data_IF_055339446530
#
_entry.id   IF_055339446530
#
_cell.length_a   1.000
_cell.length_b   1.000
_cell.length_c   1.000
_cell.angle_alpha   90.00
_cell.angle_beta   90.00
_cell.angle_gamma   90.00
#
_symmetry.space_group_name_H-M   'P 1'
#
loop_
_entity.id
_entity.type
_entity.pdbx_description
1 polymer ?
#
# COMPACT_ATOMS: atom_id res chain seq x y z
N UNK A 1 -12.23 16.39 -6.12
CA UNK A 1 -12.01 15.14 -6.65
C UNK A 1 -12.07 14.24 -5.25
N UNK A 2 -12.28 13.37 -5.04
CA UNK A 2 -12.29 12.32 -3.83
C UNK A 2 -10.98 11.64 -3.56
N UNK A 3 -10.23 11.79 -2.34
CA UNK A 3 -8.97 10.87 -2.10
C UNK A 3 -9.21 9.13 -2.20
N UNK A 4 -8.15 8.28 -2.51
CA UNK A 4 -8.24 7.13 -2.68
C UNK A 4 -8.12 6.38 -1.07
N UNK A 5 -9.22 5.13 -0.73
CA UNK A 5 -9.30 4.59 0.61
C UNK A 5 -8.37 3.17 0.22
N UNK A 6 -7.45 2.85 0.50
CA UNK A 6 -7.19 1.45 0.25
C UNK A 6 -7.16 1.06 2.12
N UNK A 7 -7.86 -0.29 1.88
CA UNK A 7 -7.93 -1.15 3.07
C UNK A 7 -7.33 -2.43 3.32
N UNK A 8 -6.78 -2.93 3.78
CA UNK A 8 -5.99 -4.44 4.18
C UNK A 8 -7.42 -4.84 4.38
N UNK A 9 -6.95 -5.97 3.40
CA UNK A 9 -8.07 -7.67 3.99
C UNK A 9 -7.63 -8.45 3.96
N UNK A 10 -7.83 -9.82 4.82
CA UNK A 10 -7.09 -11.15 5.11
C UNK A 10 -8.17 -12.15 4.85
N UNK A 11 -9.33 -11.91 4.22
CA UNK A 11 -10.60 -12.41 3.64
C UNK A 11 -11.66 -12.07 2.82
N UNK A 12 -12.49 -12.84 2.16
CA UNK A 12 -13.21 -12.18 1.40
C UNK A 12 -14.48 -11.33 2.13
N UNK A 13 -15.18 -11.61 3.65
CA UNK A 13 -15.69 -11.06 4.28
C UNK A 13 -15.23 -9.52 4.46
N UNK A 14 -13.51 -9.56 4.84
CA UNK A 14 -13.17 -8.20 4.72
C UNK A 14 -13.04 -7.41 3.65
N UNK A 15 -13.15 -7.66 2.48
CA UNK A 15 -13.21 -7.23 1.12
C UNK A 15 -14.40 -6.52 0.84
N UNK A 16 -15.66 -7.11 1.27
CA UNK A 16 -17.28 -7.32 1.53
C UNK A 16 -17.67 -5.68 2.21
N UNK A 17 -16.92 -6.04 3.41
CA UNK A 17 -17.08 -4.83 4.23
C UNK A 17 -16.74 -3.75 4.58
N UNK A 18 -15.46 -3.61 3.42
CA UNK A 18 -14.30 -2.53 2.89
C UNK A 18 -15.23 -1.65 1.99
N UNK A 19 -15.85 -2.57 1.07
CA UNK A 19 -16.51 -1.91 -0.26
C UNK A 19 -17.52 -1.49 0.01
N UNK A 20 -18.38 -1.78 1.42
CA UNK A 20 -19.25 -2.06 1.78
C UNK A 20 -19.64 -0.68 2.80
N UNK A 21 -18.28 0.01 3.15
CA UNK A 21 -17.42 1.32 3.76
C UNK A 21 -17.25 1.91 3.29
N UNK A 22 -17.22 2.10 2.06
CA UNK A 22 -16.87 2.90 0.66
C UNK A 22 -15.05 2.72 0.21
N UNK A 23 -14.63 2.13 0.81
CA UNK A 23 -12.96 1.66 0.57
C UNK A 23 -13.02 1.51 -1.53
N UNK A 24 -11.99 2.21 -1.75
CA UNK A 24 -11.87 2.57 -2.88
C UNK A 24 -11.00 0.94 -3.69
N UNK A 25 -9.89 0.81 -3.04
CA UNK A 25 -9.10 -0.51 -3.26
C UNK A 25 -9.38 -1.80 -1.85
N UNK A 26 -8.90 -2.90 -2.46
CA UNK A 26 -8.04 -3.97 -1.67
C UNK A 26 -6.58 -4.01 -1.53
N UNK A 27 -5.88 -3.92 -0.45
CA UNK A 27 -4.54 -4.34 -0.25
C UNK A 27 -4.82 -6.22 0.18
N UNK A 28 -4.40 -7.06 -0.72
CA UNK A 28 -4.73 -8.15 0.40
C UNK A 28 -3.34 -9.05 0.30
N UNK A 29 -3.73 -9.31 1.69
CA UNK A 29 -2.57 -10.24 2.35
C UNK A 29 -2.68 -11.38 2.83
N UNK A 30 -1.91 -12.44 3.13
CA UNK A 30 -2.27 -13.69 3.66
C UNK A 30 -2.25 -13.74 5.19
N UNK A 31 -1.71 -13.55 6.02
CA UNK A 31 -1.25 -13.26 7.54
C UNK A 31 -0.99 -11.57 7.57
N UNK A 32 -0.92 -10.91 8.68
CA UNK A 32 -0.36 -9.97 9.23
C UNK A 32 0.90 -9.67 10.54
N UNK A 33 1.34 -11.42 10.22
CA UNK A 33 3.23 -11.50 10.82
C UNK A 33 3.60 -11.34 9.86
N UNK A 34 5.26 -10.24 10.52
CA UNK A 34 5.99 -9.63 9.59
C UNK A 34 5.29 -8.26 9.03
N UNK A 35 4.00 -7.69 9.26
CA UNK A 35 3.59 -6.50 8.72
C UNK A 35 2.98 -7.05 7.42
N UNK A 36 2.66 -8.19 7.22
CA UNK A 36 1.65 -8.79 5.85
C UNK A 36 2.62 -9.66 4.96
N UNK A 37 2.61 -10.63 4.04
CA UNK A 37 3.10 -11.49 3.68
C UNK A 37 2.09 -12.35 2.43
N UNK A 38 2.57 -12.87 1.30
CA UNK A 38 1.60 -13.29 0.32
C UNK A 38 0.58 -13.98 0.32
N UNK A 39 -0.49 -13.79 0.38
CA UNK A 39 -1.47 -15.41 0.07
C UNK A 39 -1.35 -16.22 -0.77
N UNK A 40 -2.53 -17.12 -0.63
CA UNK A 40 -1.98 -18.03 -1.75
C UNK A 40 -2.99 -17.39 -2.67
N UNK A 41 -3.00 -18.13 -3.86
CA UNK A 41 -4.12 -17.50 -5.07
C UNK A 41 -5.33 -18.32 -5.05
N UNK A 42 -5.76 -19.42 -4.32
CA UNK A 42 -6.84 -19.25 -4.04
C UNK A 42 -8.08 -18.16 -3.51
N UNK A 43 -7.42 -17.96 -2.59
CA UNK A 43 -7.88 -16.62 -1.45
C UNK A 43 -7.95 -15.46 -2.28
N UNK A 44 -7.21 -15.32 -3.38
CA UNK A 44 -7.27 -13.97 -4.14
C UNK A 44 -8.04 -14.40 -4.93
N UNK A 45 -8.54 -15.47 -5.63
CA UNK A 45 -9.56 -16.16 -6.47
C UNK A 45 -11.05 -15.88 -5.67
N UNK A 46 -11.03 -15.80 -4.21
CA UNK A 46 -12.05 -15.98 -3.19
C UNK A 46 -12.44 -14.67 -3.04
N UNK A 47 -12.02 -13.36 -2.90
CA UNK A 47 -11.80 -11.95 -2.97
C UNK A 47 -12.34 -11.75 -3.73
N UNK A 48 -11.89 -12.29 -5.17
CA UNK A 48 -11.97 -11.41 -6.49
C UNK A 48 -13.62 -11.71 -6.48
N UNK A 49 -14.39 -12.91 -5.96
CA UNK A 49 -15.76 -13.23 -6.25
C UNK A 49 -16.34 -12.37 -5.41
N UNK A 50 -16.06 -11.70 -4.33
CA UNK A 50 -16.32 -11.23 -3.08
C UNK A 50 -16.34 -9.57 -3.37
N UNK A 51 -15.89 -9.25 -4.28
CA UNK A 51 -15.98 -7.30 -3.92
C UNK A 51 -15.54 -7.37 -5.47
N UNK A 52 -16.22 -5.91 -6.21
CA UNK A 52 -16.03 -5.41 -7.39
C UNK A 52 -14.74 -4.37 -7.14
N UNK A 53 -14.21 -4.02 -6.14
CA UNK A 53 -12.95 -3.28 -6.13
C UNK A 53 -11.91 -3.32 -6.62
N UNK A 54 -11.20 -2.91 -7.15
CA UNK A 54 -9.42 -3.60 -7.40
C UNK A 54 -8.97 -3.85 -6.32
N UNK A 55 -7.88 -4.77 -6.63
CA UNK A 55 -7.22 -5.65 -5.96
C UNK A 55 -5.97 -5.80 -5.77
N UNK A 56 -4.73 -5.00 -5.43
CA UNK A 56 -3.75 -5.37 -4.92
C UNK A 56 -3.17 -6.65 -4.40
N UNK A 57 -2.02 -7.34 -4.45
CA UNK A 57 -2.06 -8.51 -3.70
C UNK A 57 -0.27 -8.43 -3.29
N UNK A 58 -0.48 -8.52 -1.75
CA UNK A 58 1.44 -8.60 -1.35
C UNK A 58 2.21 -9.59 -2.31
N UNK A 59 3.48 -9.08 -2.72
CA UNK A 59 4.17 -10.38 -2.91
C UNK A 59 5.65 -9.57 -1.73
N UNK A 60 5.33 -10.77 -0.84
CA UNK A 60 6.55 -10.63 0.30
C UNK A 60 6.40 -12.32 0.93
N UNK A 61 7.38 -13.09 0.80
CA UNK A 61 7.40 -14.38 1.46
C UNK A 61 7.93 -15.14 2.78
N UNK A 62 8.86 -13.61 3.58
CA UNK A 62 9.25 -13.55 4.78
C UNK A 62 9.78 -12.54 5.48
N UNK A 63 9.76 -12.20 6.17
CA UNK A 63 10.10 -10.95 7.58
C UNK A 63 11.54 -10.41 6.86
N UNK A 64 11.47 -9.23 6.63
CA UNK A 64 12.15 -7.83 6.57
C UNK A 64 11.85 -7.85 4.71
N UNK A 65 12.82 -7.23 4.45
CA UNK A 65 12.77 -6.61 3.02
C UNK A 65 13.82 -7.61 1.52
N UNK A 66 14.60 -8.24 2.04
CA UNK A 66 15.81 -8.99 1.54
C UNK A 66 15.12 -9.96 1.05
N UNK A 67 15.21 -10.27 -0.79
CA UNK A 67 15.21 -12.42 -0.99
C UNK A 67 16.66 -12.88 -1.51
N UNK A 68 15.96 -13.56 -2.29
CA UNK A 68 17.18 -14.75 -2.65
C UNK A 68 16.59 -15.37 -4.19
N UNK A 69 17.73 -15.41 -5.32
CA UNK A 69 17.28 -16.14 -6.71
C UNK A 69 16.21 -17.01 -6.64
N UNK A 70 16.10 -17.88 -4.98
CA UNK A 70 14.82 -18.83 -5.67
C UNK A 70 13.28 -18.64 -5.16
N UNK A 71 13.55 -17.34 -4.15
CA UNK A 71 12.60 -16.36 -3.62
C UNK A 71 11.51 -15.34 -5.06
N UNK A 72 13.12 -14.80 -5.64
CA UNK A 72 12.14 -14.27 -6.98
C UNK A 72 11.68 -15.08 -7.71
N UNK A 73 12.13 -16.18 -8.35
CA UNK A 73 11.45 -17.14 -8.81
C UNK A 73 10.09 -17.80 -8.82
N UNK A 74 9.97 -18.12 -7.46
CA UNK A 74 8.72 -18.35 -6.43
C UNK A 74 7.62 -17.20 -6.54
N UNK A 75 8.17 -15.96 -6.31
CA UNK A 75 7.31 -14.12 -6.58
C UNK A 75 7.04 -14.03 -8.20
N UNK A 76 7.70 -14.39 -8.82
CA UNK A 76 7.45 -14.18 -10.30
C UNK A 76 5.88 -15.64 -10.49
N UNK A 77 6.20 -17.11 -10.39
CA UNK A 77 5.13 -17.75 -9.93
C UNK A 77 3.77 -16.98 -9.20
N UNK A 78 3.93 -16.22 -8.63
CA UNK A 78 3.03 -15.97 -7.35
C UNK A 78 2.13 -14.98 -8.48
N UNK A 79 3.24 -13.48 -8.57
CA UNK A 79 2.73 -12.80 -9.77
C UNK A 79 1.61 -13.20 -10.94
N UNK A 80 2.19 -14.30 -11.55
CA UNK A 80 1.41 -14.91 -12.90
C UNK A 80 -0.03 -15.41 -12.20
N UNK A 81 0.35 -16.21 -11.05
CA UNK A 81 -0.88 -17.39 -10.67
C UNK A 81 -2.18 -16.08 -9.91
N UNK A 82 -1.65 -14.70 -9.02
CA UNK A 82 -2.78 -13.69 -9.26
C UNK A 82 -3.10 -13.36 -10.17
N UNK A 83 -2.20 -13.06 -11.09
CA UNK A 83 -3.08 -11.98 -12.62
C UNK A 83 -4.08 -13.60 -12.82
N UNK A 84 -3.89 -14.53 -13.22
CA UNK A 84 -4.83 -15.46 -13.83
C UNK A 84 -6.49 -15.51 -12.78
N UNK A 85 -5.94 -15.31 -11.48
CA UNK A 85 -7.23 -15.43 -10.50
C UNK A 85 -7.89 -13.76 -10.49
N UNK A 86 -7.32 -13.18 -11.12
CA UNK A 86 -8.06 -11.70 -10.91
C UNK A 86 -7.92 -10.15 -10.07
N UNK A 87 -6.26 -10.51 -9.74
CA UNK A 87 -5.75 -9.21 -9.39
C UNK A 87 -5.26 -8.19 -10.18
N UNK A 88 -5.82 -6.85 -9.85
CA UNK A 88 -5.67 -6.36 -10.65
C UNK A 88 -4.49 -5.36 -10.33
N UNK A 89 -3.15 -5.88 -9.38
CA UNK A 89 -1.99 -5.42 -9.29
C UNK A 89 -1.44 -6.15 -8.33
N UNK A 90 -0.04 -5.53 -7.62
CA UNK A 90 0.77 -6.26 -6.38
C UNK A 90 1.04 -5.27 -5.58
N UNK A 91 1.20 -5.56 -4.51
CA UNK A 91 2.31 -4.79 -3.59
C UNK A 91 3.89 -5.39 -3.29
N UNK A 92 5.00 -4.56 -3.36
CA UNK A 92 5.93 -5.15 -3.38
C UNK A 92 7.23 -4.32 -2.66
N UNK A 93 8.11 -4.50 -2.11
CA UNK A 93 9.65 -3.39 -1.89
C UNK A 93 10.98 -4.56 -1.55
N UNK A 94 12.05 -4.46 -2.35
CA UNK A 94 12.85 -5.24 -1.86
C UNK A 94 14.03 -4.39 -1.43
N UNK A 95 15.05 -4.65 -0.88
CA UNK A 95 16.33 -3.75 -0.19
C UNK A 95 17.32 -4.92 -0.64
N UNK A 96 18.59 -3.99 -1.15
CA UNK A 96 19.71 -4.83 -0.63
C UNK A 96 20.25 -4.39 0.25
N UNK A 97 21.98 -5.86 0.68
CA UNK A 97 22.25 -5.71 1.91
C UNK A 97 22.51 -3.98 2.55
N UNK A 98 22.81 -3.24 1.53
CA UNK A 98 23.23 -1.61 1.90
C UNK A 98 21.57 -0.74 2.41
N UNK A 99 20.71 -1.53 2.99
CA UNK A 99 19.52 -0.47 2.67
C UNK A 99 18.98 0.02 1.58
N UNK A 100 19.19 -0.16 0.42
CA UNK A 100 18.92 0.50 -0.89
C UNK A 100 17.77 -0.08 -1.28
N UNK A 101 17.01 0.20 -2.67
CA UNK A 101 16.67 -0.43 -3.21
C UNK A 101 16.92 -1.39 -4.10
N UNK A 102 16.20 -2.35 -4.25
CA UNK A 102 17.22 -3.46 -5.07
C UNK A 102 16.11 -3.90 -6.32
N UNK A 103 16.99 -2.27 -7.76
CA UNK A 103 16.26 -2.66 -8.29
C UNK A 103 16.03 -3.27 -9.42
N UNK A 104 17.38 -4.12 -9.61
CA UNK A 104 17.49 -5.44 -10.02
C UNK A 104 16.53 -6.44 -9.85
N UNK A 105 16.55 -6.58 -8.67
CA UNK A 105 14.97 -7.95 -8.20
C UNK A 105 13.87 -7.48 -8.35
N UNK A 106 13.10 -5.80 -8.07
CA UNK A 106 12.37 -5.09 -8.51
C UNK A 106 11.92 -5.75 -10.37
N UNK A 107 12.77 -5.55 -11.02
CA UNK A 107 12.56 -5.45 -12.51
C UNK A 107 12.66 -6.95 -12.67
N UNK A 108 13.22 -7.87 -12.27
CA UNK A 108 12.70 -9.09 -11.90
C UNK A 108 11.29 -10.05 -12.17
N UNK A 109 11.49 -9.19 -11.18
CA UNK A 109 9.72 -9.44 -10.89
C UNK A 109 8.71 -8.80 -11.53
N UNK A 110 8.73 -7.51 -11.82
CA UNK A 110 7.38 -7.23 -12.57
C UNK A 110 7.82 -7.28 -13.83
N UNK A 111 9.24 -7.11 -14.33
CA UNK A 111 9.28 -6.97 -15.83
C UNK A 111 9.87 -5.65 -16.20
N UNK A 112 10.16 -5.33 -17.22
CA UNK A 112 10.62 -3.81 -17.58
C UNK A 112 9.45 -3.15 -18.37
N UNK A 113 8.22 -3.59 -18.61
CA UNK A 113 7.02 -2.92 -18.98
C UNK A 113 5.97 -3.74 -18.39
N UNK A 114 5.61 -3.44 -17.30
CA UNK A 114 4.25 -4.02 -16.96
C UNK A 114 3.42 -3.71 -17.02
N UNK A 115 2.00 -4.62 -17.93
CA UNK A 115 0.83 -3.67 -17.70
C UNK A 115 -0.25 -3.76 -16.94
N UNK A 116 0.66 -3.69 -15.55
CA UNK A 116 -0.18 -3.42 -14.23
C UNK A 116 0.02 -2.42 -13.42
N UNK A 117 -0.24 -2.05 -12.95
CA UNK A 117 -0.14 -1.14 -11.76
C UNK A 117 -0.13 -1.54 -10.61
N UNK A 118 1.61 -1.24 -9.71
CA UNK A 118 1.86 -1.34 -8.01
C UNK A 118 2.61 -0.47 -7.30
N UNK A 119 2.32 -0.76 -6.21
CA UNK A 119 2.39 -0.73 -5.04
C UNK A 119 4.46 -0.36 -4.13
N UNK A 120 5.23 0.05 -4.45
CA UNK A 120 6.47 -0.06 -3.29
C UNK A 120 5.78 0.15 -1.93
N UNK A 121 6.07 -0.72 -1.38
CA UNK A 121 5.56 -0.76 0.05
C UNK A 121 5.97 -0.29 1.15
N UNK A 122 6.35 -0.32 2.21
CA UNK A 122 7.07 0.47 3.58
C UNK A 122 8.60 0.33 3.50
N UNK A 123 8.76 -0.69 2.63
CA UNK A 123 10.37 -1.04 2.57
C UNK A 123 10.99 0.11 1.92
N UNK A 124 10.44 1.12 1.59
CA UNK A 124 11.09 3.04 1.87
C UNK A 124 11.70 3.28 2.86
N UNK A 125 10.65 3.21 3.61
CA UNK A 125 10.88 3.76 5.24
C UNK A 125 11.94 3.29 6.13
N UNK A 126 12.33 2.14 5.68
CA UNK A 126 14.16 1.33 5.96
C UNK A 126 15.48 1.55 5.44
N UNK A 127 14.92 2.69 3.92
CA UNK A 127 15.97 2.84 3.29
C UNK A 127 16.88 3.92 4.03
N UNK A 128 18.38 3.62 4.21
CA UNK A 128 19.41 4.25 5.02
C UNK A 128 19.20 5.73 4.33
N UNK A 129 19.35 5.96 2.68
CA UNK A 129 19.33 7.46 2.25
C UNK A 129 17.45 7.52 1.14
N UNK A 130 16.72 7.99 1.67
CA UNK A 130 15.25 8.23 1.29
C UNK A 130 15.49 9.28 0.52
N UNK A 131 16.03 9.93 0.12
CA UNK A 131 16.26 10.63 -0.46
C UNK A 131 16.52 10.37 -1.98
N UNK A 132 17.90 9.15 -2.36
CA UNK A 132 18.06 8.59 -3.07
C UNK A 132 17.18 7.42 -3.61
N UNK A 133 16.21 7.18 -2.44
CA UNK A 133 15.45 5.40 -2.50
C UNK A 133 14.38 6.47 -2.94
N UNK A 134 14.24 7.94 -3.06
CA UNK A 134 12.74 8.41 -3.39
C UNK A 134 13.03 8.45 -5.28
N UNK A 135 14.25 9.38 -5.51
CA UNK A 135 15.00 9.04 -6.90
C UNK A 135 15.02 8.39 -7.51
N UNK A 136 15.08 7.11 -7.21
CA UNK A 136 15.48 5.44 -7.32
C UNK A 136 13.75 5.71 -8.45
N UNK A 137 12.66 5.66 -6.95
CA UNK A 137 11.29 4.97 -7.41
C UNK A 137 10.76 5.64 -8.75
N UNK A 138 10.81 6.95 -8.89
CA UNK A 138 10.73 8.03 -10.27
C UNK A 138 11.13 7.42 -11.39
N UNK A 139 12.04 6.66 -11.51
CA UNK A 139 12.60 5.88 -12.73
C UNK A 139 12.09 4.54 -12.84
N UNK A 140 10.87 3.60 -11.66
CA UNK A 140 10.90 2.47 -11.50
C UNK A 140 9.63 2.21 -12.70
N UNK A 141 9.17 1.26 -13.88
CA UNK A 141 8.55 1.11 -14.44
C UNK A 141 6.41 0.88 -13.93
N UNK A 142 5.88 1.43 -14.27
CA UNK A 142 4.38 1.00 -13.57
C UNK A 142 4.30 1.70 -12.67
N UNK A 143 5.32 1.99 -11.86
CA UNK A 143 5.02 2.64 -10.25
C UNK A 143 3.78 3.27 -10.03
N UNK A 144 2.57 3.26 -9.52
CA UNK A 144 1.90 4.35 -9.60
C UNK A 144 1.26 4.34 -7.81
N UNK A 145 1.98 3.69 -7.06
CA UNK A 145 1.79 4.17 -5.63
C UNK A 145 2.95 3.79 -4.83
N UNK A 146 3.24 4.40 -3.83
CA UNK A 146 4.43 4.31 -2.50
C UNK A 146 3.55 4.49 -1.72
N UNK A 147 3.14 3.63 -0.73
CA UNK A 147 3.03 3.16 0.81
C UNK A 147 4.24 3.62 1.52
N UNK A 148 4.13 4.82 2.09
CA UNK A 148 4.87 5.06 3.18
C UNK A 148 4.52 5.65 4.17
N UNK A 149 4.95 5.70 5.74
CA UNK A 149 4.86 6.25 6.23
C UNK A 149 5.85 7.71 7.01
N UNK A 150 7.14 8.05 5.91
CA UNK A 150 7.69 8.86 6.47
C UNK A 150 8.81 8.76 7.56
N UNK A 151 8.64 7.48 7.85
CA UNK A 151 9.48 6.51 8.97
C UNK A 151 9.42 5.19 9.36
N UNK A 152 10.43 4.60 9.56
CA UNK A 152 10.27 3.14 10.12
C UNK A 152 9.42 2.93 11.15
N UNK A 153 9.19 4.02 12.29
CA UNK A 153 8.04 4.15 13.46
C UNK A 153 7.03 4.22 13.36
N UNK A 154 6.83 4.98 11.81
CA UNK A 154 4.87 5.13 11.66
C UNK A 154 5.05 6.69 11.47
N UNK A 155 3.75 7.06 10.82
CA UNK A 155 3.14 8.15 10.37
C UNK A 155 3.27 9.41 11.40
N UNK A 156 2.95 9.06 12.96
CA UNK A 156 3.25 9.73 13.86
C UNK A 156 4.33 10.50 14.02
N UNK A 157 5.81 9.96 13.68
CA UNK A 157 6.67 10.20 13.82
C UNK A 157 7.12 10.39 12.31
N UNK A 158 6.44 10.46 10.78
CA UNK A 158 7.30 10.35 10.14
C UNK A 158 6.24 11.83 9.18
N UNK A 159 5.26 12.45 9.79
CA UNK A 159 4.57 13.10 9.46
C UNK A 159 5.01 14.25 8.50
N UNK A 160 5.53 15.18 9.31
CA UNK A 160 6.26 16.46 8.81
C UNK A 160 7.21 15.71 7.48
N UNK A 161 7.87 14.47 7.14
CA UNK A 161 9.00 14.29 6.42
C UNK A 161 7.76 14.35 5.00
N UNK A 162 6.16 13.53 5.19
CA UNK A 162 5.69 13.25 4.21
C UNK A 162 4.93 14.76 3.65
N UNK A 163 4.53 15.31 4.50
CA UNK A 163 4.07 16.70 4.21
C UNK A 163 5.34 17.39 3.23
N UNK A 164 6.38 17.39 3.96
CA UNK A 164 7.64 17.97 3.18
C UNK A 164 8.24 17.76 1.94
N UNK A 165 7.79 16.64 1.75
CA UNK A 165 8.04 15.60 0.71
C UNK A 165 7.11 15.77 -0.73
N UNK A 166 5.97 16.01 0.04
CA UNK A 166 4.81 16.22 -0.54
C UNK A 166 5.01 17.67 -1.52
N UNK A 167 5.31 18.36 -0.44
CA UNK A 167 4.88 20.03 -0.81
C UNK A 167 6.27 19.91 -2.30
N UNK A 168 7.59 19.45 -1.54
CA UNK A 168 8.87 19.80 -2.45
C UNK A 168 8.60 19.02 -3.70
N UNK A 169 7.83 17.90 -3.86
CA UNK A 169 8.52 16.85 -5.34
C UNK A 169 6.79 16.46 -5.36
N UNK A 170 6.50 16.81 -6.67
CA UNK A 170 5.26 16.30 -7.27
C UNK A 170 4.65 15.15 -7.74
N UNK A 171 6.06 14.33 -8.26
CA UNK A 171 6.03 13.05 -8.31
C UNK A 171 5.83 12.21 -6.87
N UNK A 172 6.42 12.46 -5.74
CA UNK A 172 6.12 12.19 -4.50
C UNK A 172 4.58 12.20 -4.33
N UNK A 173 4.14 13.55 -4.49
CA UNK A 173 3.11 13.95 -3.88
C UNK A 173 1.89 13.03 -5.01
N UNK A 174 2.27 12.74 -5.73
CA UNK A 174 1.24 12.05 -6.69
C UNK A 174 1.21 10.62 -6.68
N UNK A 175 1.94 9.92 -6.18
CA UNK A 175 2.51 8.43 -5.99
C UNK A 175 2.68 8.30 -4.17
N UNK A 176 2.48 9.08 -3.06
CA UNK A 176 2.28 8.79 -2.11
C UNK A 176 1.24 8.14 -1.73
N UNK A 177 1.03 7.33 -0.70
CA UNK A 177 0.18 6.67 -0.20
C UNK A 177 0.36 6.82 0.87
N UNK A 178 -0.38 7.71 2.30
CA UNK A 178 0.13 7.34 3.37
C UNK A 178 -0.68 6.26 4.43
N UNK A 179 0.41 5.54 4.90
CA UNK A 179 -0.12 4.31 5.86
C UNK A 179 1.08 4.05 6.54
N UNK A 180 0.76 3.15 7.75
CA UNK A 180 1.67 2.44 8.47
C UNK A 180 1.50 3.37 9.83
N UNK A 181 0.45 3.12 10.70
CA UNK A 181 0.19 3.28 11.88
C UNK A 181 -0.60 4.79 11.71
N UNK A 182 -1.73 5.37 10.52
CA UNK A 182 -2.34 6.55 10.02
C UNK A 182 -3.57 6.57 11.43
N UNK A 183 -3.51 7.79 11.31
CA UNK A 183 -4.57 8.31 13.06
C UNK A 183 -5.46 9.28 12.28
N UNK A 184 -6.38 9.99 12.20
CA UNK A 184 -7.34 10.63 11.63
C UNK A 184 -6.89 12.29 11.72
N UNK A 185 -5.94 12.56 12.76
CA UNK A 185 -5.35 13.78 12.98
C UNK A 185 -4.42 14.39 12.01
N UNK A 186 -3.54 12.65 10.92
CA UNK A 186 -2.95 13.11 10.11
C UNK A 186 -3.49 13.27 8.38
N UNK A 187 -5.21 13.51 8.66
CA UNK A 187 -5.13 13.48 7.31
C UNK A 187 -5.41 14.82 7.02
N UNK A 188 -5.98 15.79 7.26
CA UNK A 188 -6.13 17.05 7.22
C UNK A 188 -4.21 17.35 6.70
N UNK A 189 -3.45 17.42 7.07
CA UNK A 189 -2.16 18.35 7.09
C UNK A 189 -1.76 17.14 5.42
N UNK A 190 -1.49 16.09 5.52
CA UNK A 190 -1.35 15.38 4.52
C UNK A 190 -2.36 15.89 2.96
N UNK A 191 -3.63 15.76 3.51
CA UNK A 191 -4.30 16.62 2.49
C UNK A 191 -4.17 17.83 1.79
N UNK A 192 -3.83 18.70 2.89
CA UNK A 192 -3.37 19.99 2.50
C UNK A 192 -2.04 20.29 2.23
N UNK A 193 -1.14 19.13 2.25
CA UNK A 193 0.36 19.17 1.14
C UNK A 193 -0.11 18.34 0.25
N UNK A 194 -1.23 17.95 -0.23
CA UNK A 194 -1.74 17.35 -1.96
C UNK A 194 -1.32 15.93 -1.82
N UNK A 195 -1.28 15.25 -0.80
CA UNK A 195 -1.71 13.76 -0.81
C UNK A 195 -3.10 13.53 -0.99
N UNK A 196 -3.75 12.38 -1.79
CA UNK A 196 -4.60 11.71 -2.03
C UNK A 196 -4.96 10.72 -2.17
N UNK A 197 -3.97 9.67 -1.64
CA UNK A 197 -3.98 8.11 -0.65
C UNK A 197 -3.85 8.06 0.45
N UNK A 198 -4.48 7.00 0.85
CA UNK A 198 -4.46 6.53 2.33
C UNK A 198 -4.60 5.09 2.62
N UNK A 199 -3.72 4.49 3.32
CA UNK A 199 -3.72 3.08 3.25
C UNK A 199 -4.04 2.70 5.34
N UNK A 200 -5.61 2.04 5.38
CA UNK A 200 -5.37 1.54 6.84
C UNK A 200 -5.42 0.33 6.90
N UNK A 201 -5.00 -0.30 7.91
CA UNK A 201 -5.47 -1.85 8.07
C UNK A 201 -6.10 -2.16 9.64
N UNK A 202 -5.52 -1.91 10.71
CA UNK A 202 -6.07 -2.43 12.29
C UNK A 202 -6.59 -1.45 12.17
N UNK A 203 -6.91 -0.18 11.93
CA UNK A 203 -8.03 0.68 11.95
C UNK A 203 -9.17 1.03 11.38
N UNK A 204 -9.35 -0.06 10.57
CA UNK A 204 -10.66 -0.50 9.96
C UNK A 204 -11.09 -1.27 10.76
N UNK A 205 -10.46 -1.93 12.07
CA UNK A 205 -10.77 -3.21 12.86
C UNK A 205 -11.52 -2.79 14.39
N UNK A 206 -12.63 -3.02 14.66
CA UNK A 206 -12.86 -3.51 16.24
C UNK A 206 -11.38 -3.38 16.82
N UNK A 207 -11.15 -2.32 17.67
CA UNK A 207 -10.11 -2.44 18.74
C UNK A 207 -8.83 -2.33 18.10
N UNK A 208 -8.51 -2.21 16.56
CA UNK A 208 -7.54 -2.55 16.05
C UNK A 208 -7.19 -4.21 16.02
N UNK A 209 -7.85 -4.37 16.19
CA UNK A 209 -7.59 -6.43 16.14
C UNK A 209 -7.41 -6.84 14.94
N UNK A 210 -5.88 -7.39 14.69
CA UNK A 210 -6.41 -8.35 13.55
C UNK A 210 -6.87 -9.63 13.41
N UNK A 211 -7.58 -9.86 14.52
CA UNK A 211 -8.57 -11.24 15.39
C UNK A 211 -9.73 -10.70 14.42
N UNK A 212 -10.39 -9.35 14.35
CA UNK A 212 -11.35 -9.26 13.91
C UNK A 212 -11.57 -9.16 12.28
N UNK A 213 -12.62 -8.98 11.70
CA UNK A 213 -13.31 -8.44 10.42
C UNK A 213 -12.97 -6.95 10.01
N UNK A 214 -12.47 -6.63 9.25
CA UNK A 214 -13.34 -5.25 8.58
C UNK A 214 -14.76 -4.89 9.03
N UNK A 215 -14.73 -3.65 9.66
CA UNK A 215 -15.75 -3.11 10.23
C UNK A 215 -16.27 -2.07 9.22
N UNK A 216 -17.44 -2.61 8.16
CA UNK A 216 -17.81 -1.45 7.19
C UNK A 216 -18.00 0.47 8.03
N UNK A 217 -18.31 0.44 9.17
CA UNK A 217 -19.05 1.76 9.75
C UNK A 217 -17.65 2.04 10.07
N UNK A 218 -16.46 2.00 10.60
CA UNK A 218 -15.05 2.32 10.46
C UNK A 218 -14.32 2.91 9.09
N UNK A 219 -14.76 1.93 8.26
CA UNK A 219 -14.33 2.42 7.03
C UNK A 219 -14.87 3.29 6.29
N UNK A 220 -16.51 3.46 6.32
CA UNK A 220 -17.31 4.44 5.86
C UNK A 220 -16.60 6.03 7.05
N UNK A 221 -16.34 5.64 8.42
CA UNK A 221 -15.80 6.99 9.06
C UNK A 221 -14.36 7.28 8.35
N UNK A 222 -13.42 6.62 8.00
CA UNK A 222 -12.59 7.20 7.27
C UNK A 222 -12.73 7.79 6.03
N UNK A 223 -13.93 7.03 5.53
CA UNK A 223 -14.37 7.58 3.67
C UNK A 223 -14.34 9.06 3.84
N UNK A 224 -15.56 9.38 4.46
CA UNK A 224 -16.23 10.94 4.82
C UNK A 224 -14.74 11.58 5.49
N UNK A 225 -13.66 11.48 6.18
CA UNK A 225 -12.75 12.30 6.71
C UNK A 225 -11.63 12.58 5.35
N UNK A 226 -11.50 11.69 4.87
CA UNK A 226 -10.62 11.70 3.34
C UNK A 226 -11.23 12.86 2.74
N UNK A 227 -12.76 12.54 2.56
CA UNK A 227 -13.34 13.49 1.61
C UNK A 227 -13.57 14.68 2.20
N UNK A 228 -14.17 14.89 3.54
CA UNK A 228 -14.03 16.23 4.05
C UNK A 228 -12.52 16.72 4.21
N UNK A 229 -11.35 16.22 3.94
CA UNK A 229 -9.97 16.95 3.86
C UNK A 229 -9.70 17.39 2.89
N UNK A 230 -9.89 16.53 2.01
CA UNK A 230 -9.65 16.26 0.78
C UNK A 230 -10.21 17.74 -0.45
N UNK A 231 -11.27 17.38 -0.22
CA UNK A 231 -12.34 18.91 -0.15
C UNK A 231 -12.05 20.30 0.22
N UNK A 232 -12.04 20.36 1.51
CA UNK A 232 -11.14 21.83 2.07
C UNK A 232 -10.28 22.60 1.68
N UNK A 233 -9.02 21.11 1.28
CA UNK A 233 -7.56 21.69 0.95
C UNK A 233 -7.96 22.17 -0.53
N UNK A 234 -8.70 21.43 -1.77
CA UNK A 234 -9.16 22.58 -2.73
C UNK A 234 -9.80 24.28 -3.01
N UNK A 235 -10.82 24.28 -1.51
CA UNK A 235 -11.24 24.99 -1.58
C UNK A 235 -10.04 26.52 -1.52
N UNK A 236 -9.08 26.24 -0.71
CA UNK A 236 -7.91 27.07 0.00
C UNK A 236 -6.71 27.34 -0.87
#
# INVERSE_FOLDING_TARGET
MSGLLEVIALHAADAERAEAGGADRIELVGTMSEDGLSPEPALVGQVRRATSLPIRVMLRLREGFGTDGGEVTRLQGLLSSYRSVGADGVVLGFLNAHTEIDVGVVLEIIGESPDFGWTFHRAIDSCFDTDTAWWVLRQLPGLDQVLTAGSARGVTEGLDDLVRRAEADEFARSVIMAGGGLLPEHVPWLARAGVRSFHIGSSARPLGSWKAYVDSDLVGTWRRLIDDAVHRSEST
#
